data_IF_486765884038
#
_entry.id   IF_486765884038
#
_cell.length_a   1.000
_cell.length_b   1.000
_cell.length_c   1.000
_cell.angle_alpha   90.00
_cell.angle_beta   90.00
_cell.angle_gamma   90.00
#
_symmetry.space_group_name_H-M   'P 1'
#
loop_
_entity.id
_entity.type
_entity.pdbx_description
1 polymer ?
#
# COMPACT_ATOMS: atom_id res chain seq x y z
N UNK A 1 -15.75 -24.84 -14.78
CA UNK A 1 -15.07 -23.80 -14.73
C UNK A 1 -13.82 -23.24 -15.44
N UNK A 2 -13.41 -22.25 -16.20
CA UNK A 2 -12.65 -22.37 -16.70
C UNK A 2 -11.22 -21.83 -15.82
N UNK A 3 -10.05 -22.11 -15.46
CA UNK A 3 -8.75 -21.51 -14.70
C UNK A 3 -9.00 -20.04 -15.29
N UNK A 4 -9.06 -19.14 -13.72
CA UNK A 4 -9.46 -17.72 -13.28
C UNK A 4 -7.42 -17.50 -13.63
N UNK A 5 -6.98 -16.67 -14.49
CA UNK A 5 -5.84 -16.28 -14.17
C UNK A 5 -5.52 -14.74 -14.52
N UNK A 6 -4.65 -14.51 -13.54
CA UNK A 6 -4.90 -12.52 -13.23
C UNK A 6 -3.42 -12.24 -13.32
N UNK A 7 -2.98 -10.92 -13.72
CA UNK A 7 -1.81 -10.33 -13.60
C UNK A 7 -1.10 -9.60 -12.79
N UNK A 8 -0.48 -9.32 -11.80
CA UNK A 8 -0.09 -7.75 -12.20
C UNK A 8 1.01 -7.21 -12.84
N UNK A 9 0.86 -6.04 -13.43
CA UNK A 9 1.53 -6.01 -14.30
C UNK A 9 2.30 -4.39 -14.20
N UNK A 10 3.21 -3.96 -13.67
CA UNK A 10 3.49 -2.77 -12.88
C UNK A 10 4.64 -2.11 -14.39
N UNK A 11 4.76 -0.88 -14.52
CA UNK A 11 6.34 -0.05 -15.05
C UNK A 11 7.17 0.02 -14.03
N UNK A 12 8.31 -0.43 -14.00
CA UNK A 12 9.36 -0.29 -13.07
C UNK A 12 10.13 1.24 -12.92
N UNK A 13 9.04 2.64 -13.06
CA UNK A 13 9.20 4.24 -13.38
C UNK A 13 9.71 4.34 -11.96
N UNK A 14 9.62 3.79 -10.86
CA UNK A 14 9.40 4.34 -9.41
C UNK A 14 8.92 3.08 -8.68
N UNK A 15 8.98 3.33 -7.63
CA UNK A 15 8.66 3.22 -6.47
C UNK A 15 6.78 2.39 -6.36
N UNK A 16 6.44 1.29 -5.77
CA UNK A 16 5.28 0.44 -6.25
C UNK A 16 4.52 1.70 -4.67
N UNK A 17 3.28 2.19 -6.05
CA UNK A 17 2.57 3.08 -5.05
C UNK A 17 0.51 2.26 -4.36
N UNK A 18 0.56 2.66 -3.08
CA UNK A 18 -0.40 2.09 -2.81
C UNK A 18 -1.59 1.63 -3.83
N UNK A 19 -1.80 2.72 -4.90
CA UNK A 19 -3.09 2.28 -5.60
C UNK A 19 -2.56 1.12 -6.88
N UNK A 20 -1.21 0.92 -6.99
CA UNK A 20 -0.91 -0.27 -7.28
C UNK A 20 -0.96 -1.44 -6.97
N UNK A 21 -0.26 -1.38 -5.59
CA UNK A 21 -0.88 -2.39 -4.50
C UNK A 21 -2.51 -3.29 -4.53
N UNK A 22 -3.44 -1.78 -3.92
CA UNK A 22 -4.64 -2.34 -4.60
C UNK A 22 -4.86 -2.99 -5.33
N UNK A 23 -4.58 -2.66 -6.34
CA UNK A 23 -4.63 -3.70 -7.69
C UNK A 23 -4.34 -4.65 -7.54
N UNK A 24 -2.64 -4.85 -7.31
CA UNK A 24 -2.54 -6.21 -7.45
C UNK A 24 -3.37 -7.05 -5.69
N UNK A 25 -3.42 -6.39 -4.76
CA UNK A 25 -4.45 -7.36 -3.83
C UNK A 25 -5.53 -7.87 -4.48
N UNK A 26 -6.73 -7.38 -5.36
CA UNK A 26 -7.68 -7.60 -5.91
C UNK A 26 -7.72 -8.80 -7.05
N UNK A 27 -5.75 -8.02 -7.55
CA UNK A 27 -5.73 -9.62 -8.73
C UNK A 27 -5.32 -10.76 -7.94
N UNK A 28 -4.36 -10.92 -6.60
CA UNK A 28 -4.35 -12.03 -6.12
C UNK A 28 -5.43 -12.57 -5.49
N UNK A 29 -6.29 -11.86 -5.01
CA UNK A 29 -7.55 -12.27 -4.16
C UNK A 29 -8.54 -13.23 -4.83
N UNK A 30 -8.84 -12.67 -6.36
CA UNK A 30 -9.43 -13.08 -7.30
C UNK A 30 -8.86 -14.12 -7.84
N UNK A 31 -7.61 -14.35 -8.24
CA UNK A 31 -7.24 -15.63 -8.82
C UNK A 31 -6.99 -17.04 -7.03
N UNK A 32 -7.04 -16.61 -6.11
CA UNK A 32 -6.63 -17.41 -5.06
C UNK A 32 -8.14 -18.20 -5.02
N UNK A 33 -8.69 -17.52 -4.85
CA UNK A 33 -10.36 -17.39 -4.39
C UNK A 33 -10.94 -18.79 -5.29
N UNK A 34 -10.38 -18.31 -6.43
CA UNK A 34 -11.18 -19.36 -7.34
C UNK A 34 -9.93 -20.55 -7.59
N UNK A 35 -8.58 -20.77 -6.87
CA UNK A 35 -7.79 -21.81 -7.04
C UNK A 35 -7.27 -21.59 -8.43
N UNK A 36 -7.03 -20.38 -8.98
CA UNK A 36 -6.37 -19.55 -9.87
C UNK A 36 -4.93 -19.23 -10.09
N UNK A 37 -4.59 -19.09 -10.86
CA UNK A 37 -3.17 -18.50 -10.98
C UNK A 37 -3.31 -16.66 -11.30
N UNK A 38 -1.67 -16.50 -10.39
CA UNK A 38 -1.73 -14.68 -10.19
C UNK A 38 0.07 -15.00 -10.47
N UNK A 39 0.09 -14.04 -11.72
CA UNK A 39 1.31 -13.37 -12.45
C UNK A 39 1.99 -12.11 -12.09
N UNK A 40 3.21 -12.35 -11.75
CA UNK A 40 4.45 -10.78 -12.09
C UNK A 40 4.88 -10.84 -13.17
N UNK A 41 4.52 -9.58 -13.68
CA UNK A 41 4.94 -9.29 -15.05
C UNK A 41 5.29 -7.85 -15.27
N UNK A 42 6.44 -7.41 -15.33
CA UNK A 42 6.98 -6.02 -15.35
C UNK A 42 6.94 -5.29 -16.53
N UNK A 43 6.82 -4.45 -16.76
CA UNK A 43 6.57 -4.07 -18.33
C UNK A 43 7.59 -2.83 -18.08
N UNK A 44 8.75 -3.47 -18.59
CA UNK A 44 10.19 -2.26 -18.69
C UNK A 44 10.63 -2.22 -20.36
N UNK A 45 9.90 -2.00 -21.18
CA UNK A 45 10.39 -2.13 -22.98
C UNK A 45 10.54 -0.64 -22.97
N UNK A 46 10.65 0.51 -21.62
CA UNK A 46 10.95 1.79 -21.99
C UNK A 46 12.52 2.32 -21.56
N UNK A 47 13.25 1.91 -21.73
CA UNK A 47 15.03 1.22 -21.36
C UNK A 47 15.27 2.68 -20.81
N UNK A 48 14.86 4.02 -20.95
CA UNK A 48 15.18 4.99 -21.14
C UNK A 48 14.36 5.94 -19.19
N UNK A 49 13.21 4.67 -19.14
CA UNK A 49 12.50 5.44 -17.90
C UNK A 49 12.66 4.54 -16.49
N UNK A 50 12.81 2.90 -17.01
CA UNK A 50 13.07 1.71 -15.67
C UNK A 50 14.42 1.81 -15.21
N UNK A 51 14.07 1.74 -13.91
CA UNK A 51 15.49 1.07 -13.17
C UNK A 51 15.35 -0.48 -12.53
N UNK A 52 16.23 -1.23 -12.18
CA UNK A 52 16.19 -2.37 -11.74
C UNK A 52 16.35 -2.06 -10.25
N UNK A 53 15.89 -0.96 -9.83
CA UNK A 53 16.43 -0.90 -8.04
C UNK A 53 14.32 -1.06 -7.90
N UNK A 54 13.48 -0.14 -8.63
CA UNK A 54 12.02 0.35 -9.38
C UNK A 54 11.90 -1.36 -9.16
N UNK A 55 12.24 -2.08 -9.90
CA UNK A 55 11.80 -3.69 -10.15
C UNK A 55 12.11 -4.04 -8.88
N UNK A 56 13.25 -4.22 -8.13
CA UNK A 56 13.45 -4.89 -6.65
C UNK A 56 12.18 -4.69 -5.66
N UNK A 57 12.53 -2.92 -5.92
CA UNK A 57 11.04 -2.53 -4.68
C UNK A 57 10.10 -3.06 -5.23
N UNK A 58 9.27 -3.32 -6.24
CA UNK A 58 7.96 -4.06 -6.18
C UNK A 58 8.08 -5.50 -5.46
N UNK A 59 9.12 -6.26 -6.11
CA UNK A 59 9.08 -7.27 -5.27
C UNK A 59 9.69 -7.86 -4.00
N UNK A 60 10.10 -6.66 -3.31
CA UNK A 60 9.79 -6.60 -1.91
C UNK A 60 8.79 -5.75 -1.65
N UNK A 61 7.97 -5.12 -2.18
CA UNK A 61 6.87 -4.55 -1.89
C UNK A 61 5.44 -6.31 -1.18
N UNK A 62 6.10 -7.03 -2.73
CA UNK A 62 5.18 -8.32 -2.87
C UNK A 62 5.57 -9.54 -1.83
N UNK A 63 7.25 -9.25 -1.18
CA UNK A 63 7.34 -10.32 -0.56
C UNK A 63 6.90 -9.57 0.91
N UNK A 64 7.14 -8.28 1.65
CA UNK A 64 6.49 -8.09 2.70
C UNK A 64 4.87 -8.00 2.45
N UNK A 65 3.77 -8.02 1.98
CA UNK A 65 2.71 -7.74 2.10
C UNK A 65 2.17 -9.59 2.14
N UNK A 66 2.89 -10.37 1.26
CA UNK A 66 2.84 -11.62 1.53
C UNK A 66 2.04 -12.13 0.01
N UNK A 67 2.25 -11.44 -1.12
CA UNK A 67 1.35 -11.57 -2.20
C UNK A 67 2.21 -12.28 -3.35
N UNK A 68 2.16 -13.54 -2.49
CA UNK A 68 2.81 -14.75 -3.95
C UNK A 68 2.49 -15.05 -5.21
N UNK A 69 2.90 -14.55 -6.21
CA UNK A 69 2.60 -14.78 -7.83
C UNK A 69 3.14 -16.20 -8.25
N UNK A 70 2.83 -17.04 -9.62
CA UNK A 70 2.99 -18.33 -9.81
C UNK A 70 3.90 -18.05 -10.87
N UNK A 71 4.83 -19.04 -10.94
CA UNK A 71 5.96 -19.13 -11.90
C UNK A 71 7.28 -18.16 -11.48
N UNK A 72 7.61 -18.08 -12.61
CA UNK A 72 9.11 -16.61 -12.53
C UNK A 72 8.17 -15.38 -13.22
N UNK A 73 9.02 -14.71 -12.48
CA UNK A 73 8.58 -12.83 -13.46
C UNK A 73 8.79 -12.81 -15.14
N UNK A 74 7.67 -12.28 -15.36
CA UNK A 74 7.96 -12.09 -16.38
C UNK A 74 8.51 -10.39 -17.17
N UNK A 75 9.78 -10.03 -17.71
CA UNK A 75 10.20 -9.30 -18.21
C UNK A 75 9.77 -8.62 -19.41
N UNK A 76 9.27 -7.76 -19.99
CA UNK A 76 9.00 -7.54 -21.49
C UNK A 76 10.14 -7.14 -22.38
N UNK A 77 11.07 -6.57 -22.01
CA UNK A 77 12.69 -6.19 -22.28
C UNK A 77 12.69 -7.39 -22.81
N UNK A 78 12.58 -8.70 -22.59
CA UNK A 78 13.07 -10.14 -22.84
C UNK A 78 12.60 -10.93 -23.79
N UNK A 79 11.58 -9.73 -24.51
CA UNK A 79 10.20 -10.30 -25.75
C UNK A 79 10.36 -9.95 -26.55
N UNK A 80 11.47 -8.59 -27.12
CA UNK A 80 11.37 -8.32 -28.00
C UNK A 80 10.95 -8.99 -29.85
N UNK A 81 12.03 -10.32 -29.83
CA UNK A 81 11.85 -10.82 -30.32
C UNK A 81 10.62 -11.58 -30.97
N UNK A 82 9.60 -11.89 -30.00
CA UNK A 82 8.47 -12.45 -30.11
C UNK A 82 7.00 -11.52 -30.48
N UNK A 83 7.40 -10.35 -30.04
CA UNK A 83 7.03 -8.81 -30.57
C UNK A 83 6.91 -8.49 -31.71
N UNK A 84 8.10 -8.73 -32.30
CA UNK A 84 8.57 -8.71 -33.80
C UNK A 84 7.80 -9.54 -34.63
N UNK A 85 7.61 -11.37 -34.28
CA UNK A 85 7.08 -11.82 -34.96
C UNK A 85 5.43 -11.86 -35.14
N UNK A 86 5.18 -11.04 -33.89
CA UNK A 86 3.45 -11.48 -33.95
C UNK A 86 2.94 -9.62 -34.89
N UNK A 87 4.02 -8.76 -34.85
CA UNK A 87 3.90 -7.67 -35.84
C UNK A 87 4.05 -7.74 -37.29
N UNK A 88 5.26 -8.70 -37.71
CA UNK A 88 5.59 -9.17 -39.41
C UNK A 88 4.02 -10.24 -39.46
N UNK A 89 3.57 -11.00 -38.57
CA UNK A 89 2.27 -11.95 -39.30
C UNK A 89 1.09 -10.60 -39.24
N UNK A 90 1.32 -9.28 -38.68
CA UNK A 90 0.23 -8.46 -39.04
C UNK A 90 0.48 -7.89 -40.12
N UNK A 91 1.53 -7.90 -40.50
CA UNK A 91 1.80 -7.21 -41.95
C UNK A 91 1.39 -8.16 -42.88
N UNK A 92 2.00 -9.09 -42.87
CA UNK A 92 1.70 -10.33 -43.79
C UNK A 92 -0.04 -10.70 -44.11
N UNK A 93 -0.77 -10.41 -43.21
CA UNK A 93 -1.88 -10.66 -43.14
C UNK A 93 -2.80 -9.78 -43.15
N UNK A 94 -2.21 -8.25 -44.32
CA UNK A 94 -2.71 -7.13 -43.97
C UNK A 94 -3.53 -6.51 -43.15
N UNK A 95 -2.85 -6.92 -42.06
CA UNK A 95 -3.80 -6.24 -40.44
C UNK A 95 -3.13 -5.14 -40.25
N UNK A 96 -1.97 -5.21 -40.84
CA UNK A 96 -1.07 -3.66 -40.33
C UNK A 96 -0.38 -3.09 -41.75
N UNK A 97 0.53 -1.62 -41.61
CA UNK A 97 0.75 -1.03 -42.56
C UNK A 97 2.13 -0.57 -42.05
N UNK A 98 3.47 -0.24 -42.89
CA UNK A 98 4.31 0.66 -42.71
C UNK A 98 3.61 1.92 -43.29
N UNK A 99 3.57 2.82 -42.16
CA UNK A 99 3.40 4.38 -42.50
C UNK A 99 4.63 5.34 -42.10
N UNK A 100 5.02 6.13 -43.40
CA UNK A 100 5.68 6.85 -43.99
C UNK A 100 5.63 8.40 -42.86
N UNK A 101 4.88 8.51 -42.62
CA UNK A 101 4.32 10.14 -42.49
C UNK A 101 5.14 10.61 -41.26
N UNK A 102 5.68 11.46 -41.66
CA UNK A 102 6.68 11.96 -40.17
C UNK A 102 6.09 12.68 -38.91
N UNK A 103 6.77 13.15 -38.25
CA UNK A 103 6.14 13.47 -36.79
C UNK A 103 5.66 14.87 -37.03
N UNK A 104 6.66 15.99 -37.84
CA UNK A 104 6.45 17.30 -38.54
C UNK A 104 5.05 16.95 -39.16
N UNK A 105 5.33 16.26 -40.04
CA UNK A 105 3.34 15.98 -41.06
C UNK A 105 2.53 16.04 -39.89
N UNK A 106 2.75 14.92 -38.88
CA UNK A 106 1.46 14.62 -38.16
C UNK A 106 1.10 15.64 -37.74
N UNK A 107 1.84 16.44 -37.14
CA UNK A 107 1.73 17.55 -35.82
C UNK A 107 0.92 18.58 -36.47
N UNK A 108 1.74 18.59 -38.11
CA UNK A 108 1.02 20.02 -39.05
C UNK A 108 -0.62 19.49 -39.20
N UNK A 109 -0.75 18.31 -39.54
CA UNK A 109 -1.96 17.84 -39.47
C UNK A 109 -2.93 17.79 -38.79
N UNK A 110 -2.66 17.49 -37.19
CA UNK A 110 -3.18 17.86 -36.16
C UNK A 110 -3.61 19.18 -35.87
N UNK A 111 -2.49 20.39 -35.63
CA UNK A 111 -3.13 21.72 -35.74
C UNK A 111 -4.34 22.41 -37.25
N UNK A 112 -3.62 21.74 -38.11
CA UNK A 112 -5.13 21.84 -39.34
C UNK A 112 -6.56 21.40 -38.89
N UNK A 113 -6.65 20.09 -38.14
CA UNK A 113 -7.73 19.42 -37.79
C UNK A 113 -8.23 20.33 -36.58
N UNK A 114 -7.16 20.95 -35.81
CA UNK A 114 -7.88 21.70 -34.31
C UNK A 114 -8.40 23.08 -34.83
N UNK A 115 -7.83 23.87 -35.97
CA UNK A 115 -7.80 25.22 -36.95
C UNK A 115 -9.56 24.50 -37.24
N UNK A 116 -9.73 23.35 -37.10
CA UNK A 116 -11.46 22.89 -38.10
C UNK A 116 -12.20 22.46 -37.12
N UNK A 117 -11.62 22.61 -35.81
CA UNK A 117 -12.65 22.05 -34.50
C UNK A 117 -12.56 20.52 -34.66
N UNK A 118 -11.76 19.64 -35.63
CA UNK A 118 -12.40 18.35 -35.48
C UNK A 118 -11.39 17.82 -34.48
N UNK A 119 -11.07 17.18 -34.31
CA UNK A 119 -10.71 16.17 -32.65
C UNK A 119 -9.16 15.29 -33.74
N UNK A 120 -7.79 16.08 -33.54
CA UNK A 120 -6.29 15.42 -33.71
C UNK A 120 -6.21 14.03 -33.96
N UNK A 121 -6.22 13.60 -35.15
CA UNK A 121 -6.07 11.94 -35.58
C UNK A 121 -5.19 12.31 -36.78
N UNK A 122 -4.48 10.87 -36.87
CA UNK A 122 -3.83 10.43 -37.84
C UNK A 122 -5.09 10.17 -38.57
N UNK A 123 -4.71 10.32 -40.75
CA UNK A 123 -5.96 10.35 -41.77
C UNK A 123 -6.24 9.69 -42.13
N UNK A 124 -5.16 8.07 -42.13
CA UNK A 124 -5.17 7.08 -42.40
C UNK A 124 -4.34 7.02 -43.73
N UNK A 125 -3.58 7.92 -44.31
CA UNK A 125 -3.13 8.63 -45.82
C UNK A 125 -2.44 6.81 -46.08
N UNK A 126 -1.83 6.71 -45.22
CA UNK A 126 -0.61 5.31 -45.62
C UNK A 126 -1.63 3.96 -45.55
N UNK A 127 -2.33 3.54 -45.05
CA UNK A 127 -3.13 2.94 -44.54
C UNK A 127 -3.60 1.97 -46.38
N UNK A 128 -3.69 2.05 -47.27
CA UNK A 128 -3.03 1.55 -48.34
C UNK A 128 -2.51 1.61 -49.22
N UNK A 129 -1.56 2.56 -49.18
CA UNK A 129 -0.61 2.70 -49.71
C UNK A 129 0.06 1.82 -50.41
N UNK A 130 0.50 2.08 -51.75
CA UNK A 130 1.18 1.00 -52.45
C UNK A 130 2.02 1.72 -53.97
N UNK A 131 2.50 2.78 -53.47
CA UNK A 131 3.68 3.32 -53.95
C UNK A 131 5.07 3.32 -53.45
N UNK A 132 6.27 4.08 -53.82
CA UNK A 132 7.50 3.79 -53.78
C UNK A 132 7.75 4.29 -52.42
N UNK A 133 8.00 3.48 -51.45
CA UNK A 133 8.42 4.59 -50.12
C UNK A 133 9.46 5.87 -50.08
N UNK A 134 9.63 6.61 -49.60
CA UNK A 134 9.96 7.76 -49.11
C UNK A 134 10.98 7.65 -49.01
N UNK A 135 12.46 8.11 -49.37
CA UNK A 135 13.64 7.84 -49.22
C UNK A 135 13.99 8.60 -47.57
N UNK A 136 15.37 7.76 -47.11
CA UNK A 136 15.47 8.54 -45.55
C UNK A 136 13.92 8.64 -44.56
N UNK A 137 13.00 8.19 -44.69
CA UNK A 137 11.98 7.82 -43.44
C UNK A 137 11.65 6.78 -43.37
N UNK A 138 12.53 6.91 -42.05
CA UNK A 138 11.96 4.97 -41.26
C UNK A 138 9.94 5.04 -40.86
N UNK A 139 9.72 3.93 -41.09
CA UNK A 139 8.38 3.67 -41.26
C UNK A 139 8.36 3.44 -39.36
N UNK A 140 7.18 3.71 -38.97
CA UNK A 140 6.20 3.03 -38.27
C UNK A 140 5.25 2.35 -38.57
N UNK A 141 5.03 1.29 -37.44
CA UNK A 141 3.69 0.08 -38.14
C UNK A 141 2.68 0.40 -37.56
N UNK A 142 1.62 0.87 -38.34
CA UNK A 142 0.10 0.71 -37.69
C UNK A 142 -0.73 -0.34 -37.97
N UNK A 143 -1.38 -0.51 -37.43
CA UNK A 143 -2.83 -1.89 -36.90
C UNK A 143 -4.34 -1.04 -38.22
N UNK A 144 -4.39 -2.01 -38.74
CA UNK A 144 -6.13 -1.43 -39.90
C UNK A 144 -6.98 -1.78 -38.80
N UNK A 145 -7.37 -0.77 -37.95
CA UNK A 145 -8.54 -0.49 -37.17
C UNK A 145 -9.75 -0.68 -37.89
N UNK A 146 -10.91 -1.59 -37.62
CA UNK A 146 -11.75 -1.53 -38.44
C UNK A 146 -12.69 -0.47 -38.37
N UNK A 147 -13.38 -0.20 -39.95
CA UNK A 147 -14.31 1.20 -39.63
C UNK A 147 -15.98 1.03 -39.49
N UNK A 148 -16.26 2.30 -39.18
CA UNK A 148 -17.90 1.93 -39.07
C UNK A 148 -18.15 0.69 -38.47
N UNK A 149 -17.15 0.37 -37.48
CA UNK A 149 -18.10 -0.44 -36.38
C UNK A 149 -18.06 0.08 -35.04
N UNK A 150 -18.69 -0.50 -34.00
CA UNK A 150 -18.69 -0.40 -32.62
C UNK A 150 -18.04 -1.67 -32.06
N UNK A 151 -17.07 -1.41 -31.04
CA UNK A 151 -16.16 -1.86 -30.22
C UNK A 151 -16.90 -1.83 -29.38
N UNK A 152 -17.86 -3.22 -28.44
CA UNK A 152 -18.64 -2.87 -27.15
C UNK A 152 -17.87 -4.29 -26.55
N UNK A 153 -18.11 -3.89 -25.08
CA UNK A 153 -17.57 -5.18 -24.02
C UNK A 153 -18.12 -4.63 -22.40
N UNK A 154 -18.48 -5.26 -21.42
CA UNK A 154 -18.95 -5.08 -20.45
C UNK A 154 -18.04 -5.67 -19.62
N UNK A 155 -17.71 -4.08 -18.65
CA UNK A 155 -16.77 -4.42 -17.57
C UNK A 155 -17.10 -4.18 -16.30
N UNK A 156 -16.35 -5.20 -15.78
CA UNK A 156 -17.30 -5.96 -14.89
C UNK A 156 -17.14 -4.66 -13.46
N UNK A 157 -16.60 -4.01 -13.39
CA UNK A 157 -16.97 -2.14 -12.25
C UNK A 157 -18.15 -1.33 -13.15
N UNK A 158 -16.99 -0.77 -14.19
CA UNK A 158 -18.31 0.37 -14.78
C UNK A 158 -19.61 0.05 -15.91
N UNK A 159 -19.44 -1.45 -16.34
CA UNK A 159 -20.86 -1.69 -16.87
C UNK A 159 -20.28 -1.56 -18.46
N UNK A 160 -21.54 -1.87 -19.10
CA UNK A 160 -21.21 -1.77 -20.44
C UNK A 160 -20.43 -0.24 -21.12
N UNK A 161 -19.57 -0.52 -21.90
CA UNK A 161 -18.80 0.22 -22.84
C UNK A 161 -18.52 0.37 -23.82
N UNK A 162 -18.80 1.21 -24.65
CA UNK A 162 -19.65 1.23 -26.40
C UNK A 162 -18.29 2.89 -27.02
N UNK A 163 -17.44 2.00 -27.71
CA UNK A 163 -16.85 2.94 -28.90
C UNK A 163 -16.47 2.51 -30.07
N UNK A 164 -17.65 3.81 -30.93
CA UNK A 164 -17.53 3.71 -31.99
C UNK A 164 -15.63 3.79 -33.06
N UNK A 165 -15.75 3.01 -33.50
CA UNK A 165 -14.21 2.89 -34.63
C UNK A 165 -13.75 3.91 -35.13
N UNK A 166 -14.54 4.86 -35.57
CA UNK A 166 -13.99 5.94 -36.13
C UNK A 166 -13.31 6.95 -35.46
N UNK A 167 -13.65 6.32 -33.87
CA UNK A 167 -12.89 7.70 -32.66
C UNK A 167 -11.61 7.23 -32.77
N UNK A 168 -11.20 6.10 -33.00
CA UNK A 168 -9.94 5.45 -33.14
C UNK A 168 -9.31 5.92 -34.39
N UNK A 169 -8.32 5.96 -34.61
CA UNK A 169 -7.19 6.45 -35.49
C UNK A 169 -6.48 4.78 -35.69
N UNK A 170 -5.70 4.50 -36.86
CA UNK A 170 -5.10 3.62 -36.70
C UNK A 170 -3.46 3.86 -36.79
N UNK A 171 -3.79 2.76 -34.96
CA UNK A 171 -2.50 3.36 -33.86
C UNK A 171 -1.17 2.63 -34.20
N UNK A 172 -0.06 3.14 -33.89
CA UNK A 172 1.26 2.19 -33.61
C UNK A 172 1.37 1.18 -33.51
N UNK A 173 2.10 0.18 -33.66
CA UNK A 173 2.00 -0.56 -32.89
C UNK A 173 3.69 -1.66 -32.85
N UNK A 174 4.40 -0.45 -33.57
CA UNK A 174 5.57 0.01 -33.52
C UNK A 174 6.29 0.97 -34.06
N UNK A 175 7.10 1.07 -33.10
CA UNK A 175 7.96 2.20 -33.57
C UNK A 175 9.08 2.62 -34.68
N UNK A 176 9.16 3.66 -35.44
CA UNK A 176 10.61 3.64 -36.22
C UNK A 176 11.86 2.76 -35.60
N UNK A 177 12.26 3.08 -35.05
CA UNK A 177 13.33 2.32 -34.02
C UNK A 177 12.55 0.49 -33.59
N UNK A 178 11.47 0.22 -34.33
CA UNK A 178 11.15 -1.06 -34.12
C UNK A 178 10.55 -1.26 -32.99
N UNK A 179 10.44 -0.47 -31.60
CA UNK A 179 10.23 -0.62 -30.97
C UNK A 179 8.72 -0.72 -30.70
N UNK A 180 8.31 -2.11 -30.32
CA UNK A 180 6.52 -2.22 -29.82
C UNK A 180 5.86 -1.03 -28.63
N UNK A 181 4.43 -0.90 -29.01
CA UNK A 181 4.17 0.20 -27.73
C UNK A 181 3.30 -0.68 -27.05
N UNK A 182 2.50 -0.31 -25.82
CA UNK A 182 2.59 -0.22 -24.74
C UNK A 182 1.12 -1.47 -25.02
N UNK A 183 0.25 -0.51 -26.18
CA UNK A 183 -1.39 -1.89 -26.32
C UNK A 183 -1.00 -2.58 -26.62
N UNK A 184 -0.12 -2.42 -27.42
CA UNK A 184 0.60 -3.89 -28.21
C UNK A 184 1.41 -5.48 -27.76
N UNK A 185 2.41 -5.03 -26.76
CA UNK A 185 2.60 -5.82 -25.93
C UNK A 185 2.32 -6.33 -24.77
N UNK A 186 1.24 -5.50 -23.95
CA UNK A 186 0.12 -6.20 -23.28
C UNK A 186 -1.03 -6.99 -23.62
N UNK A 187 -1.13 -6.90 -24.92
CA UNK A 187 -2.05 -7.99 -25.59
C UNK A 187 -1.37 -8.68 -25.63
N UNK A 188 -0.32 -9.12 -26.35
CA UNK A 188 0.42 -10.27 -27.04
C UNK A 188 0.78 -10.97 -25.71
N UNK A 189 1.33 -9.97 -24.54
CA UNK A 189 1.55 -11.21 -23.40
C UNK A 189 0.63 -11.75 -22.35
N UNK A 190 -0.78 -10.81 -22.03
CA UNK A 190 -1.81 -11.31 -21.76
C UNK A 190 -2.32 -12.40 -22.26
N UNK A 191 -2.55 -12.60 -23.87
CA UNK A 191 -2.78 -13.57 -24.58
C UNK A 191 -1.90 -15.05 -24.30
N UNK A 192 -0.61 -14.87 -24.58
CA UNK A 192 0.50 -15.70 -24.21
C UNK A 192 0.55 -16.33 -23.00
N UNK A 193 0.38 -15.43 -21.94
CA UNK A 193 0.24 -15.62 -20.38
C UNK A 193 -1.02 -16.85 -20.16
N UNK A 194 -1.94 -16.68 -21.07
CA UNK A 194 -3.60 -17.52 -20.69
C UNK A 194 -4.15 -16.74 -20.02
N UNK A 195 -4.17 -14.90 -19.79
CA UNK A 195 -4.85 -13.95 -18.95
C UNK A 195 -6.41 -14.46 -19.22
N UNK A 196 -6.95 -14.55 -18.43
CA UNK A 196 -8.55 -14.80 -18.66
C UNK A 196 -9.29 -13.09 -18.38
N UNK A 197 -8.37 -12.71 -17.10
CA UNK A 197 -9.13 -11.42 -16.04
C UNK A 197 -8.26 -10.57 -16.03
N UNK A 198 -8.53 -9.34 -16.40
CA UNK A 198 -7.91 -8.16 -16.13
C UNK A 198 -8.20 -6.89 -15.61
N UNK A 199 -7.84 -7.22 -14.40
CA UNK A 199 -7.94 -6.11 -12.93
C UNK A 199 -6.73 -5.07 -13.17
N UNK A 200 -7.68 -3.85 -13.38
CA UNK A 200 -6.43 -2.38 -13.62
C UNK A 200 -7.28 -0.69 -12.97
N UNK A 201 -6.37 0.14 -13.05
CA UNK A 201 -6.95 1.40 -12.75
C UNK A 201 -7.46 1.67 -13.97
N UNK A 202 -8.93 2.09 -13.98
CA UNK A 202 -9.85 3.31 -14.67
C UNK A 202 -8.89 4.48 -15.73
N UNK A 203 -7.73 4.60 -15.43
CA UNK A 203 -6.92 5.26 -15.69
C UNK A 203 -6.44 4.91 -17.87
N UNK A 204 -6.51 3.24 -17.50
CA UNK A 204 -6.64 2.31 -18.89
C UNK A 204 -7.36 1.92 -19.50
N UNK A 205 -9.05 2.64 -19.05
CA UNK A 205 -10.27 2.14 -19.71
C UNK A 205 -10.23 2.60 -21.10
N UNK A 206 -9.82 3.80 -21.36
CA UNK A 206 -9.40 3.87 -23.00
C UNK A 206 -8.68 3.04 -23.74
N UNK A 207 -7.59 2.31 -23.25
CA UNK A 207 -6.42 1.48 -23.97
C UNK A 207 -7.63 0.12 -24.43
N UNK A 208 -8.77 -0.17 -23.27
CA UNK A 208 -8.95 -1.12 -23.88
C UNK A 208 -9.93 -1.53 -25.13
N UNK A 209 -10.36 -0.89 -25.69
CA UNK A 209 -10.71 -0.71 -27.17
C UNK A 209 -9.72 -0.98 -28.01
N UNK A 210 -8.74 -0.12 -28.12
CA UNK A 210 -7.37 -0.68 -28.91
C UNK A 210 -6.58 -2.19 -28.71
N UNK A 211 -7.27 -2.66 -27.22
CA UNK A 211 -6.40 -3.81 -27.08
C UNK A 211 -7.25 -4.87 -27.87
N UNK A 212 -8.86 -4.54 -27.52
CA UNK A 212 -9.68 -5.38 -28.13
C UNK A 212 -9.69 -5.70 -29.59
N UNK A 213 -9.53 -3.93 -30.71
CA UNK A 213 -8.45 -4.44 -32.08
C UNK A 213 -8.10 -5.30 -32.04
N UNK A 214 -6.55 -4.88 -30.97
CA UNK A 214 -5.52 -6.43 -31.37
C UNK A 214 -5.58 -7.52 -31.43
N UNK A 215 -6.61 -7.84 -30.19
CA UNK A 215 -7.04 -9.16 -29.80
C UNK A 215 -7.98 -10.10 -31.22
N UNK A 216 -8.94 -9.29 -31.43
CA UNK A 216 -9.45 -9.41 -32.79
C UNK A 216 -8.67 -9.61 -33.81
N UNK A 217 -7.79 -8.81 -34.17
CA UNK A 217 -6.53 -8.89 -35.10
C UNK A 217 -5.66 -10.72 -35.12
N UNK A 218 -5.56 -10.81 -34.43
CA UNK A 218 -4.75 -11.42 -33.85
C UNK A 218 -5.22 -12.77 -33.66
N UNK A 219 -6.69 -13.23 -33.57
CA UNK A 219 -7.42 -13.88 -33.37
C UNK A 219 -7.40 -14.59 -32.08
N UNK A 220 -6.78 -13.86 -30.91
CA UNK A 220 -6.60 -14.24 -29.56
C UNK A 220 -8.01 -14.21 -28.97
N UNK A 221 -8.00 -14.65 -27.60
CA UNK A 221 -9.06 -14.73 -26.94
C UNK A 221 -9.43 -13.42 -26.01
N UNK A 222 -10.21 -12.62 -26.16
CA UNK A 222 -10.94 -11.63 -24.89
C UNK A 222 -11.09 -11.79 -23.43
N UNK A 223 -9.95 -11.15 -22.87
CA UNK A 223 -10.03 -11.59 -21.49
C UNK A 223 -11.29 -10.81 -20.79
N UNK A 224 -12.00 -10.74 -19.86
CA UNK A 224 -12.80 -10.12 -18.90
C UNK A 224 -12.01 -8.89 -18.62
N UNK A 225 -12.45 -7.56 -18.22
CA UNK A 225 -12.20 -6.36 -17.94
C UNK A 225 -12.77 -5.90 -16.78
N UNK A 226 -12.30 -5.44 -15.79
CA UNK A 226 -12.75 -4.84 -14.49
C UNK A 226 -11.72 -3.48 -14.05
N UNK A 227 -12.31 -2.42 -14.38
CA UNK A 227 -11.75 -0.71 -14.12
C UNK A 227 -11.87 -0.04 -13.04
N UNK A 228 -10.63 -0.28 -12.10
CA UNK A 228 -11.06 0.15 -10.71
C UNK A 228 -10.70 1.84 -10.47
N UNK A 229 -11.50 2.65 -10.19
CA UNK A 229 -11.15 3.65 -9.87
C UNK A 229 -10.14 3.96 -9.04
N UNK A 230 -9.73 4.99 -9.22
CA UNK A 230 -8.71 6.13 -8.48
C UNK A 230 -8.55 5.84 -6.91
N UNK A 231 -7.84 5.60 -6.01
CA UNK A 231 -7.89 6.33 -4.96
C UNK A 231 -7.16 7.60 -4.56
N UNK A 232 -8.19 8.29 -3.82
CA UNK A 232 -8.41 9.73 -3.76
C UNK A 232 -7.74 10.10 -2.18
N UNK A 233 -6.96 11.55 -2.02
CA UNK A 233 -7.00 11.73 -0.93
C UNK A 233 -8.17 12.15 0.08
N UNK A 234 -8.25 12.84 0.93
CA UNK A 234 -9.64 13.30 1.96
C UNK A 234 -9.89 14.72 1.67
N UNK A 235 -9.37 15.45 0.46
CA UNK A 235 -9.82 16.23 0.00
C UNK A 235 -10.45 16.36 -1.73
N UNK A 236 -10.67 14.66 -1.56
CA UNK A 236 -11.19 14.19 -3.32
C UNK A 236 -10.36 14.28 -4.61
N UNK A 237 -9.03 14.56 -4.04
CA UNK A 237 -8.21 14.79 -5.22
C UNK A 237 -6.94 13.85 -5.41
N UNK A 238 -6.59 13.25 -6.63
CA UNK A 238 -5.74 12.37 -6.72
C UNK A 238 -4.51 11.82 -6.00
N UNK A 239 -4.53 10.69 -4.93
CA UNK A 239 -3.19 10.71 -4.06
C UNK A 239 -2.27 10.78 -4.54
N UNK A 240 -1.05 11.60 -4.49
CA UNK A 240 -0.03 12.07 -4.70
C UNK A 240 0.97 12.13 -3.66
N UNK A 241 2.07 12.21 -3.94
CA UNK A 241 3.40 12.11 -3.23
C UNK A 241 3.48 13.27 -1.85
N UNK A 242 2.45 14.51 -2.08
CA UNK A 242 2.42 15.52 -1.51
C UNK A 242 1.79 15.33 -0.36
N UNK A 243 0.67 14.53 -0.49
CA UNK A 243 -0.37 14.03 0.54
C UNK A 243 0.37 12.84 1.82
N UNK A 244 1.48 12.42 1.63
CA UNK A 244 2.02 11.77 2.56
C UNK A 244 2.76 10.52 1.98
N UNK A 245 2.99 8.83 2.86
CA UNK A 245 3.46 8.12 2.05
C UNK A 245 2.57 7.69 0.70
N UNK A 246 3.09 7.23 -0.27
CA UNK A 246 2.41 6.36 -1.50
C UNK A 246 3.70 5.34 -1.69
N UNK A 247 4.66 5.48 -1.30
CA UNK A 247 5.45 4.36 -1.60
C UNK A 247 4.90 3.36 -0.36
N UNK A 248 4.86 1.96 -1.01
CA UNK A 248 4.49 0.63 0.05
C UNK A 248 5.56 0.67 1.02
N UNK A 249 6.63 0.59 0.81
CA UNK A 249 7.76 0.12 1.96
C UNK A 249 8.03 0.98 2.96
N UNK A 250 7.59 3.00 2.63
CA UNK A 250 7.26 3.90 3.90
C UNK A 250 6.05 3.54 4.60
N UNK A 251 5.24 2.78 4.74
CA UNK A 251 4.25 2.38 5.40
C UNK A 251 5.06 1.30 6.28
N UNK A 252 5.80 0.43 6.13
CA UNK A 252 6.41 -1.16 6.84
C UNK A 252 7.89 0.15 7.59
N UNK A 253 8.12 1.25 7.28
CA UNK A 253 9.16 1.71 7.68
C UNK A 253 8.21 3.06 9.19
N UNK A 254 7.11 3.32 8.87
CA UNK A 254 5.90 3.62 9.82
C UNK A 254 5.39 2.87 10.98
N UNK A 255 6.31 1.34 10.33
CA UNK A 255 5.35 0.70 11.41
C UNK A 255 3.60 -0.25 11.44
N UNK A 256 3.65 0.00 9.88
CA UNK A 256 2.40 -0.46 9.60
C UNK A 256 2.17 -2.28 9.24
N UNK A 257 1.90 -2.92 9.90
CA UNK A 257 0.92 -3.98 9.72
C UNK A 257 1.09 -4.70 8.75
N UNK A 258 1.29 -5.51 7.98
CA UNK A 258 0.68 -6.05 6.57
C UNK A 258 -0.16 -6.40 6.21
N UNK A 259 -1.07 -6.92 7.47
CA UNK A 259 -2.34 -7.38 7.44
C UNK A 259 -3.61 -5.97 7.52
N UNK A 260 -2.83 -5.41 8.81
CA UNK A 260 -3.72 -3.68 8.04
C UNK A 260 -3.79 -3.33 7.21
N UNK A 261 -2.73 -3.00 6.33
CA UNK A 261 -2.68 -2.16 4.78
C UNK A 261 -3.05 -3.17 4.32
N UNK A 262 -3.34 -4.68 3.63
CA UNK A 262 -4.16 -5.01 3.30
C UNK A 262 -5.52 -5.24 2.64
N UNK A 263 -5.68 -5.07 4.19
CA UNK A 263 -6.91 -5.22 4.88
C UNK A 263 -7.57 -3.55 4.18
N UNK A 264 -6.90 -2.74 4.65
CA UNK A 264 -7.40 -1.08 5.07
C UNK A 264 -7.90 -1.07 2.97
N UNK A 265 -6.27 -1.83 2.30
CA UNK A 265 -6.36 -1.31 0.53
C UNK A 265 -7.34 -2.58 -0.12
N UNK A 266 -8.08 -3.58 0.59
CA UNK A 266 -8.98 -4.01 0.00
C UNK A 266 -10.63 -3.72 0.23
N UNK A 267 -10.33 -2.75 1.25
CA UNK A 267 -12.08 -1.68 1.48
C UNK A 267 -11.57 -0.75 0.77
N UNK A 268 -10.83 -0.18 -0.11
CA UNK A 268 -10.58 0.95 -0.83
C UNK A 268 -11.40 0.23 -2.23
N UNK A 269 -12.04 -0.10 -2.56
CA UNK A 269 -12.65 0.45 -3.02
C UNK A 269 -14.03 -0.88 -2.99
N UNK A 270 -14.10 -1.93 -2.25
CA UNK A 270 -14.39 -3.34 -1.70
C UNK A 270 -15.36 -3.16 -0.52
N UNK A 271 -16.32 -3.98 -0.49
CA UNK A 271 -16.92 -3.69 0.71
C UNK A 271 -18.03 -5.51 0.96
N UNK A 272 -18.18 -5.87 2.33
CA UNK A 272 -18.61 -7.21 2.55
C UNK A 272 -19.54 -6.88 3.85
N UNK A 273 -20.82 -7.04 3.19
CA UNK A 273 -21.20 -6.39 4.53
C UNK A 273 -21.43 -5.32 5.06
N UNK A 274 -21.32 -4.68 6.48
CA UNK A 274 -20.91 -3.95 7.74
C UNK A 274 -19.79 -4.27 8.19
N UNK A 275 -19.15 -5.13 7.43
CA UNK A 275 -17.56 -5.82 8.25
C UNK A 275 -16.32 -4.84 7.71
N UNK A 276 -15.65 -4.47 8.82
CA UNK A 276 -14.55 -3.92 8.46
C UNK A 276 -13.17 -4.35 8.49
N UNK A 277 -12.69 -5.50 9.06
CA UNK A 277 -11.75 -6.15 9.81
C UNK A 277 -11.81 -7.21 8.78
N UNK A 278 -10.67 -8.12 8.48
CA UNK A 278 -10.61 -8.99 7.62
C UNK A 278 -9.77 -9.87 7.46
N UNK A 279 -9.87 -10.86 8.44
CA UNK A 279 -8.27 -11.92 7.94
C UNK A 279 -8.52 -12.29 6.27
N UNK A 280 -6.80 -12.45 6.40
CA UNK A 280 -6.44 -13.11 4.84
C UNK A 280 -7.62 -14.07 4.56
N UNK A 281 -7.86 -15.47 5.06
CA UNK A 281 -8.65 -16.05 5.00
C UNK A 281 -10.07 -15.39 4.62
N UNK A 282 -10.58 -15.03 5.65
CA UNK A 282 -12.18 -13.76 5.08
C UNK A 282 -11.56 -13.35 3.58
N UNK A 283 -11.09 -12.82 3.48
CA UNK A 283 -10.57 -11.78 2.26
C UNK A 283 -10.35 -12.75 1.02
N UNK A 284 -10.34 -13.91 0.70
CA UNK A 284 -9.61 -14.98 -0.14
C UNK A 284 -11.40 -15.99 -0.16
N UNK A 285 -12.34 -15.99 0.86
CA UNK A 285 -13.26 -16.93 0.67
C UNK A 285 -14.11 -15.57 -0.11
N UNK A 286 -14.81 -14.29 0.37
CA UNK A 286 -15.50 -13.52 0.30
C UNK A 286 -15.07 -12.28 -0.89
N UNK A 287 -14.17 -12.44 -1.26
CA UNK A 287 -13.99 -11.25 -2.58
C UNK A 287 -14.41 -11.84 -3.91
N UNK A 288 -15.51 -11.12 -4.55
CA UNK A 288 -15.72 -11.04 -5.97
C UNK A 288 -15.58 -9.66 -6.40
N UNK A 289 -14.54 -9.46 -7.89
CA UNK A 289 -14.24 -8.58 -8.20
C UNK A 289 -15.70 -7.56 -9.13
N UNK A 290 -16.28 -8.79 -9.05
CA UNK A 290 -18.13 -7.87 -9.57
C UNK A 290 -18.40 -6.82 -8.39
N UNK A 291 -18.06 -6.98 -7.43
CA UNK A 291 -18.52 -6.32 -5.94
C UNK A 291 -17.86 -5.05 -5.55
N UNK A 292 -16.56 -4.83 -6.76
CA UNK A 292 -16.06 -3.62 -6.53
C UNK A 292 -17.20 -2.10 -7.25
N UNK A 293 -16.50 -0.87 -6.05
CA UNK A 293 -17.33 0.07 -6.47
C UNK A 293 -16.58 1.07 -7.60
N UNK A 294 -17.94 1.19 -8.08
CA UNK A 294 -17.56 1.85 -9.33
C UNK A 294 -16.87 3.23 -9.45
N UNK A 295 -17.35 4.09 -8.08
CA UNK A 295 -17.00 5.47 -7.64
C UNK A 295 -15.42 5.01 -6.90
N UNK A 296 -14.64 6.47 -6.84
CA UNK A 296 -13.48 6.30 -5.99
C UNK A 296 -13.33 6.13 -4.73
N UNK A 297 -12.55 5.73 -4.20
CA UNK A 297 -12.59 5.78 -2.46
C UNK A 297 -11.59 7.04 -2.17
N UNK A 298 -11.89 7.28 -0.93
CA UNK A 298 -11.12 8.24 -0.44
C UNK A 298 -9.83 7.48 0.70
N UNK A 299 -8.71 8.04 1.02
CA UNK A 299 -7.73 7.15 1.85
C UNK A 299 -8.08 7.91 2.98
N UNK A 300 -8.11 7.55 4.48
CA UNK A 300 -8.68 8.09 5.47
C UNK A 300 -6.96 7.41 6.39
N UNK A 301 -6.41 8.05 7.06
CA UNK A 301 -5.12 7.99 7.74
C UNK A 301 -6.05 7.54 9.09
N UNK A 302 -6.82 8.02 9.42
CA UNK A 302 -7.57 7.95 10.87
C UNK A 302 -8.19 6.57 10.77
N UNK A 303 -8.28 6.03 9.44
CA UNK A 303 -9.19 4.69 9.46
C UNK A 303 -8.29 3.72 9.30
N UNK A 304 -6.93 4.11 8.84
CA UNK A 304 -5.54 3.09 8.51
C UNK A 304 -5.07 2.75 10.07
N UNK A 305 -5.00 4.05 10.63
CA UNK A 305 -4.46 4.10 11.88
C UNK A 305 -5.49 2.68 13.23
N UNK A 306 -6.58 3.65 12.88
CA UNK A 306 -7.84 2.65 13.93
C UNK A 306 -6.90 1.14 13.31
N UNK A 307 -7.11 0.75 12.17
CA UNK A 307 -7.12 -0.70 11.75
C UNK A 307 -5.98 -1.09 12.32
N UNK A 308 -5.02 -0.73 11.95
CA UNK A 308 -3.47 -1.09 12.67
C UNK A 308 -3.39 -0.89 14.07
N UNK A 309 -3.73 -0.36 14.54
CA UNK A 309 -4.16 -0.63 15.89
C UNK A 309 -4.68 -1.81 16.44
N UNK A 310 -6.21 -1.94 16.05
CA UNK A 310 -6.76 -3.40 16.09
C UNK A 310 -5.80 -4.32 16.11
N UNK A 311 -4.94 -5.08 14.70
CA UNK A 311 -4.20 -5.79 14.45
C UNK A 311 -3.27 -6.51 15.48
N UNK A 312 -2.65 -4.71 16.42
CA UNK A 312 -1.47 -4.59 16.84
C UNK A 312 -1.91 -5.36 18.36
N UNK A 313 -3.02 -4.66 19.01
CA UNK A 313 -3.75 -5.20 20.19
C UNK A 313 -4.05 -7.08 20.11
N UNK A 314 -4.02 -7.05 19.26
CA UNK A 314 -4.28 -8.89 18.52
C UNK A 314 -3.22 -9.35 18.88
N UNK A 315 -1.79 -8.97 18.49
CA UNK A 315 -0.06 -9.78 18.58
C UNK A 315 -0.22 -10.19 19.84
N UNK A 316 0.52 -11.64 19.58
CA UNK A 316 1.18 -11.39 21.23
C UNK A 316 2.38 -11.27 21.14
N UNK A 317 2.87 -11.64 22.82
CA UNK A 317 4.48 -10.56 23.12
C UNK A 317 5.45 -11.07 22.21
N UNK A 318 5.58 -12.52 21.81
CA UNK A 318 6.35 -12.63 20.87
C UNK A 318 6.51 -12.36 19.95
N UNK A 319 4.95 -12.04 19.03
CA UNK A 319 5.09 -11.79 17.59
C UNK A 319 5.64 -10.59 17.68
N UNK A 320 4.92 -9.73 18.62
CA UNK A 320 5.42 -8.32 18.66
C UNK A 320 7.07 -7.99 18.95
N UNK A 321 7.99 -8.68 19.64
CA UNK A 321 9.40 -9.04 19.59
C UNK A 321 9.97 -9.14 18.48
N UNK A 322 9.09 -10.29 17.61
CA UNK A 322 9.59 -10.01 15.81
C UNK A 322 9.41 -9.22 15.34
N UNK A 323 8.58 -8.39 15.30
CA UNK A 323 8.01 -6.97 14.57
C UNK A 323 8.62 -5.71 14.95
N UNK A 324 9.22 -5.65 16.15
CA UNK A 324 10.00 -4.93 16.43
C UNK A 324 11.22 -5.21 16.23
N UNK A 325 11.99 -5.62 15.93
CA UNK A 325 13.49 -5.86 15.41
C UNK A 325 13.92 -5.15 14.42
N UNK A 326 13.17 -4.02 13.60
CA UNK A 326 13.44 -3.20 12.61
C UNK A 326 13.40 -1.74 13.49
N UNK A 327 13.29 -1.79 14.51
CA UNK A 327 12.82 -0.39 15.17
C UNK A 327 13.87 -0.36 16.74
N UNK A 328 14.85 0.83 16.44
CA UNK A 328 15.35 1.26 17.76
C UNK A 328 14.51 1.59 18.79
N UNK A 329 15.43 0.87 20.15
CA UNK A 329 14.52 0.73 21.02
C UNK A 329 15.25 0.62 22.37
N UNK A 330 14.73 1.04 23.78
CA UNK A 330 15.69 0.47 24.56
C UNK A 330 16.08 -1.39 25.15
N UNK A 331 16.99 -1.83 25.66
CA UNK A 331 17.67 -3.27 25.87
C UNK A 331 16.24 -3.54 26.70
N UNK A 332 15.51 -4.98 26.46
CA UNK A 332 14.22 -5.38 27.02
C UNK A 332 15.13 -6.58 27.77
N UNK A 333 16.30 -6.89 27.81
CA UNK A 333 17.18 -8.17 28.32
C UNK A 333 17.28 -8.03 30.03
N UNK A 334 17.03 -6.58 30.82
CA UNK A 334 16.80 -6.43 32.05
C UNK A 334 15.37 -7.20 32.70
N UNK A 335 14.57 -7.07 32.04
CA UNK A 335 13.14 -7.78 32.22
C UNK A 335 12.98 -9.24 32.23
N UNK A 336 12.53 -9.40 33.18
CA UNK A 336 11.92 -11.45 33.15
C UNK A 336 10.73 -10.97 32.11
N UNK A 337 10.20 -12.77 31.97
CA UNK A 337 9.40 -12.86 30.94
C UNK A 337 7.76 -11.89 31.18
N UNK A 338 7.87 -12.20 32.77
CA UNK A 338 6.24 -11.47 33.01
C UNK A 338 6.26 -9.81 32.61
N UNK A 339 7.42 -9.22 33.51
CA UNK A 339 7.44 -8.03 33.35
C UNK A 339 7.65 -7.38 31.89
N UNK A 340 8.32 -8.35 31.20
CA UNK A 340 8.16 -7.96 29.54
C UNK A 340 6.55 -8.17 29.16
N UNK A 341 6.41 -9.03 28.87
CA UNK A 341 5.17 -9.55 28.63
C UNK A 341 3.94 -8.64 29.25
N UNK A 342 3.74 -7.57 30.12
CA UNK A 342 2.96 -7.07 30.94
C UNK A 342 3.41 -5.64 30.15
N UNK A 343 4.69 -5.55 29.80
CA UNK A 343 5.48 -3.74 29.23
C UNK A 343 4.68 -3.57 28.03
N UNK A 344 4.58 -5.04 27.04
CA UNK A 344 4.13 -4.99 25.97
C UNK A 344 2.49 -5.03 25.73
N UNK A 345 1.97 -5.82 26.40
CA UNK A 345 0.42 -5.41 26.54
C UNK A 345 0.21 -4.37 27.11
N UNK A 346 0.42 -3.72 28.43
CA UNK A 346 0.11 -2.68 28.57
C UNK A 346 0.33 -1.20 26.88
N UNK A 347 1.38 -1.30 26.45
CA UNK A 347 1.90 -0.38 25.24
C UNK A 347 1.09 -0.91 24.22
N UNK A 348 1.25 -2.06 23.64
CA UNK A 348 0.27 -2.23 22.88
C UNK A 348 -1.33 -1.83 22.56
N UNK A 349 -2.05 -1.39 23.70
CA UNK A 349 -3.47 -1.14 23.93
C UNK A 349 -3.91 0.41 23.17
N UNK A 350 -2.13 1.58 23.39
CA UNK A 350 -2.22 2.45 23.39
C UNK A 350 -1.07 3.13 22.33
N UNK A 351 -1.06 2.13 21.01
CA UNK A 351 0.05 2.31 19.69
C UNK A 351 -1.07 2.24 19.04
N UNK A 352 -0.81 2.60 17.81
CA UNK A 352 -1.48 2.59 16.85
C UNK A 352 -0.43 1.93 15.68
N UNK A 353 1.06 2.23 15.85
CA UNK A 353 2.09 1.67 14.65
C UNK A 353 3.08 0.79 15.84
N UNK A 354 4.04 0.13 15.30
CA UNK A 354 5.38 -0.48 15.84
C UNK A 354 5.72 -0.04 16.14
N UNK A 355 6.27 1.58 15.33
CA UNK A 355 7.43 2.78 15.46
C UNK A 355 6.96 3.23 16.85
N UNK A 356 5.70 4.01 17.07
CA UNK A 356 4.86 4.33 18.28
C UNK A 356 5.09 3.07 19.43
N UNK A 357 4.62 2.30 19.03
CA UNK A 357 5.11 1.34 20.60
C UNK A 357 6.49 1.36 20.61
N UNK A 358 7.64 1.01 19.85
CA UNK A 358 9.07 1.07 20.07
C UNK A 358 9.34 2.91 21.31
N UNK A 359 8.79 3.81 20.51
CA UNK A 359 9.07 4.97 21.38
C UNK A 359 8.20 4.99 22.71
N UNK A 360 7.32 4.34 22.97
CA UNK A 360 6.72 3.79 23.87
C UNK A 360 7.47 3.52 25.00
N UNK A 361 8.13 2.09 24.55
CA UNK A 361 8.69 1.36 25.32
C UNK A 361 10.09 2.55 26.01
N UNK A 362 10.95 3.10 25.11
CA UNK A 362 11.72 4.26 25.39
C UNK A 362 11.24 4.72 26.70
N UNK A 363 9.78 5.74 26.51
CA UNK A 363 9.17 6.37 27.55
C UNK A 363 9.22 5.38 28.98
N UNK A 364 8.83 4.14 29.26
CA UNK A 364 9.16 3.30 30.33
C UNK A 364 10.34 3.04 30.56
N UNK A 365 11.40 2.51 29.73
CA UNK A 365 12.62 1.89 30.06
C UNK A 365 13.70 2.98 30.54
N UNK A 366 13.53 3.99 29.36
CA UNK A 366 14.50 5.31 30.13
C UNK A 366 14.40 6.19 31.46
N UNK A 367 15.04 6.17 32.32
CA UNK A 367 14.96 6.72 33.32
C UNK A 367 14.79 8.41 33.15
N UNK A 368 13.77 9.02 33.55
CA UNK A 368 13.53 10.65 33.06
C UNK A 368 14.57 10.94 33.77
N UNK A 369 15.63 12.22 32.69
CA UNK A 369 16.06 13.03 33.10
C UNK A 369 15.73 14.35 33.23
N UNK A 370 14.49 14.70 32.73
CA UNK A 370 13.65 15.82 32.74
C UNK A 370 12.63 15.70 32.89
N UNK A 371 11.21 16.74 33.44
CA UNK A 371 10.33 16.71 33.41
C UNK A 371 9.26 16.87 32.87
N UNK A 372 8.05 16.85 32.81
CA UNK A 372 6.89 17.75 32.14
C UNK A 372 7.02 19.17 33.17
N UNK A 373 7.01 20.21 32.39
CA UNK A 373 7.03 21.15 33.17
C UNK A 373 6.08 21.97 33.49
N UNK A 374 5.16 21.50 32.34
CA UNK A 374 3.65 21.82 33.20
C UNK A 374 2.65 21.39 34.48
N UNK A 375 3.55 19.95 34.38
CA UNK A 375 3.53 19.41 35.76
C UNK A 375 4.09 19.94 36.81
N UNK A 376 5.01 19.73 36.76
CA UNK A 376 6.30 19.66 37.66
C UNK A 376 5.85 21.17 38.23
N UNK A 377 5.69 22.43 37.71
CA UNK A 377 5.05 23.56 38.02
C UNK A 377 3.95 23.84 39.20
N UNK A 378 3.26 23.05 38.91
CA UNK A 378 1.82 22.90 39.61
C UNK A 378 1.97 21.95 40.69
N UNK A 379 2.81 21.32 40.95
CA UNK A 379 2.99 20.39 42.27
C UNK A 379 3.26 21.21 43.43
N UNK A 380 2.53 21.02 44.19
CA UNK A 380 2.69 21.59 45.76
C UNK A 380 4.12 20.60 46.53
N UNK A 381 4.97 21.03 45.99
CA UNK A 381 6.70 20.79 46.43
C UNK A 381 6.77 20.56 47.65
N UNK A 382 5.69 20.93 48.99
CA UNK A 382 5.99 21.07 49.87
C UNK A 382 5.18 19.89 50.85
N UNK A 383 4.44 19.45 50.52
CA UNK A 383 3.16 18.08 50.54
C UNK A 383 3.97 17.22 49.68
N UNK A 384 4.50 17.06 48.29
CA UNK A 384 4.85 15.77 47.26
C UNK A 384 5.71 15.21 47.78
N UNK A 385 6.78 16.22 48.62
CA UNK A 385 8.43 15.62 48.76
C UNK A 385 8.42 14.58 50.07
N UNK A 386 7.49 15.21 51.34
CA UNK A 386 7.32 14.22 52.57
C UNK A 386 6.27 12.70 52.06
N UNK A 387 5.15 12.68 51.21
CA UNK A 387 4.61 11.80 50.78
C UNK A 387 5.51 10.58 49.84
N UNK A 388 6.39 11.23 48.77
CA UNK A 388 7.23 9.91 47.98
C UNK A 388 7.64 9.46 48.86
N UNK A 389 8.81 10.55 49.53
CA UNK A 389 9.77 10.00 50.79
C UNK A 389 9.04 8.86 51.91
N UNK A 390 7.81 8.69 51.98
CA UNK A 390 6.84 7.70 53.28
C UNK A 390 6.82 6.63 52.16
N UNK A 391 6.12 6.63 50.76
CA UNK A 391 6.11 5.93 49.79
C UNK A 391 7.02 4.77 49.35
N UNK A 392 8.35 5.45 49.40
CA UNK A 392 9.80 5.73 48.96
C UNK A 392 9.86 4.06 50.57
N UNK A 393 9.41 4.12 51.70
CA UNK A 393 9.33 3.41 52.95
C UNK A 393 8.82 1.94 52.75
N UNK A 394 7.47 2.37 52.22
CA UNK A 394 6.21 1.27 52.00
C UNK A 394 6.84 0.45 51.02
N UNK A 395 7.42 0.83 49.77
CA UNK A 395 8.20 0.15 48.57
C UNK A 395 9.13 -1.55 48.90
N UNK A 396 9.62 -0.75 50.47
CA UNK A 396 10.34 -1.60 50.64
C UNK A 396 10.35 -2.83 50.99
N UNK A 397 9.09 -2.76 51.64
CA UNK A 397 8.30 -4.26 52.21
C UNK A 397 7.80 -4.54 51.26
N UNK A 398 6.85 -3.97 50.34
CA UNK A 398 5.94 -4.24 49.14
C UNK A 398 6.18 -5.37 48.51
N UNK A 399 5.88 -6.45 47.78
CA UNK A 399 6.04 -7.21 46.84
C UNK A 399 5.94 -6.76 45.68
N UNK A 400 6.61 -6.76 44.86
CA UNK A 400 6.68 -6.09 43.62
C UNK A 400 6.53 -7.63 42.76
N UNK A 401 6.22 -8.52 42.96
CA UNK A 401 5.37 -9.02 41.60
C UNK A 401 4.10 -9.50 41.82
N UNK A 402 3.86 -8.54 42.78
CA UNK A 402 2.17 -8.82 42.69
C UNK A 402 2.07 -7.15 42.86
N UNK A 403 0.78 -7.07 41.77
CA UNK A 403 0.46 -5.66 41.26
C UNK A 403 -1.02 -5.08 41.93
N UNK A 404 -1.50 -6.11 43.12
CA UNK A 404 -2.25 -5.83 43.61
C UNK A 404 -1.74 -5.02 45.07
N UNK A 405 -0.51 -5.61 45.54
CA UNK A 405 -0.16 -5.27 46.79
C UNK A 405 0.79 -3.99 46.35
N UNK A 406 1.29 -3.46 45.36
CA UNK A 406 1.73 -2.37 45.06
C UNK A 406 0.88 -1.35 45.00
N UNK A 407 -0.35 -1.87 44.06
CA UNK A 407 -1.50 -0.78 44.29
C UNK A 407 -2.23 0.01 45.74
N UNK A 408 -2.15 -1.65 46.75
CA UNK A 408 -2.77 -1.31 47.84
C UNK A 408 -1.38 -0.61 48.65
N UNK A 409 -0.18 -0.13 48.37
CA UNK A 409 0.82 -0.02 48.77
C UNK A 409 0.70 1.87 48.31
N UNK A 410 0.08 2.52 47.11
CA UNK A 410 -0.64 3.18 46.93
C UNK A 410 -1.56 4.25 47.59
N UNK A 411 -2.87 3.34 48.01
CA UNK A 411 -3.96 3.62 48.27
C UNK A 411 -3.61 4.00 50.19
N UNK A 412 -3.08 2.81 50.77
CA UNK A 412 -2.30 3.23 51.81
C UNK A 412 -1.98 4.83 52.06
N UNK A 413 -0.68 4.91 51.38
CA UNK A 413 -0.36 6.74 51.53
C UNK A 413 -1.32 7.49 51.34
N UNK A 414 -2.62 7.32 50.30
CA UNK A 414 -3.39 7.82 50.49
C UNK A 414 -4.64 8.65 51.43
N UNK A 415 -4.86 6.79 51.70
CA UNK A 415 -5.78 7.06 53.32
C UNK A 415 -5.10 7.32 54.64
N UNK A 416 -4.43 7.06 54.91
CA UNK A 416 -3.08 7.56 55.68
C UNK A 416 -3.08 8.97 55.93
N UNK A 417 -2.93 9.92 54.59
CA UNK A 417 -2.87 11.18 54.47
C UNK A 417 -3.87 11.87 54.62
N UNK A 418 -4.84 11.34 54.30
CA UNK A 418 -6.46 12.04 53.73
C UNK A 418 -6.47 13.11 52.83
N UNK A 419 -5.82 12.47 51.67
CA UNK A 419 -5.33 13.51 50.39
C UNK A 419 -6.26 12.69 49.32
N UNK A 420 -6.24 13.75 47.83
CA UNK A 420 -7.18 13.49 46.75
C UNK A 420 -6.05 12.88 46.04
N UNK A 421 -6.32 11.68 45.78
CA UNK A 421 -5.77 10.47 45.30
C UNK A 421 -4.81 10.79 44.15
N UNK A 422 -5.20 12.06 42.82
CA UNK A 422 -4.19 13.12 42.13
C UNK A 422 -2.90 14.22 42.39
N UNK A 423 -3.50 14.57 44.25
CA UNK A 423 -2.36 14.62 44.90
C UNK A 423 -0.85 14.09 45.50
N UNK A 424 -1.29 12.67 44.99
CA UNK A 424 -0.04 11.57 44.87
C UNK A 424 0.24 10.89 44.35
N UNK A 425 -0.65 10.54 42.61
CA UNK A 425 -0.68 9.16 41.92
C UNK A 425 0.28 10.66 40.68
N UNK A 426 0.27 11.76 40.87
CA UNK A 426 0.33 12.12 39.29
C UNK A 426 1.75 12.68 39.95
N UNK A 427 2.59 13.18 41.10
CA UNK A 427 3.73 13.38 41.43
C UNK A 427 4.98 12.27 40.98
N UNK A 428 3.98 10.99 41.69
CA UNK A 428 4.75 9.78 41.80
C UNK A 428 4.76 9.51 39.84
N UNK A 429 3.83 9.70 38.92
CA UNK A 429 3.96 9.38 37.82
C UNK A 429 5.04 9.94 37.07
N UNK A 430 5.32 11.76 37.42
CA UNK A 430 6.22 12.24 37.17
C UNK A 430 7.46 11.88 37.48
N UNK A 431 7.75 10.98 38.36
CA UNK A 431 9.18 11.03 39.25
C UNK A 431 9.70 9.37 38.28
N UNK A 432 8.00 8.43 38.20
CA UNK A 432 8.60 7.33 37.56
C UNK A 432 8.83 7.29 36.00
N UNK A 433 8.13 8.54 35.51
CA UNK A 433 7.86 8.49 33.98
C UNK A 433 8.33 9.60 33.45
N UNK A 434 8.47 10.65 33.99
CA UNK A 434 8.81 12.02 33.40
C UNK A 434 7.80 12.86 32.96
N UNK A 435 6.55 12.53 32.92
CA UNK A 435 5.17 12.90 32.32
C UNK A 435 4.02 12.55 33.41
N UNK A 436 3.32 12.99 32.82
CA UNK A 436 1.45 13.39 33.39
C UNK A 436 0.91 12.06 32.96
N UNK A 437 0.99 11.54 31.76
CA UNK A 437 0.45 10.47 31.24
C UNK A 437 1.09 9.34 30.80
N UNK A 438 0.91 8.13 30.37
CA UNK A 438 1.69 6.91 30.23
C UNK A 438 0.83 5.63 30.70
N UNK A 439 1.73 4.85 30.84
CA UNK A 439 0.87 3.69 31.75
C UNK A 439 0.72 3.64 32.91
N UNK A 440 -0.35 2.41 33.41
CA UNK A 440 -0.39 2.96 34.82
C UNK A 440 0.34 2.73 35.78
N UNK A 441 0.06 3.58 37.07
CA UNK A 441 1.09 3.49 37.75
C UNK A 441 1.82 2.23 38.70
N UNK A 442 0.71 1.14 38.89
CA UNK A 442 0.87 -0.08 39.09
C UNK A 442 1.69 -0.77 38.41
N UNK A 443 1.48 -0.76 37.04
CA UNK A 443 2.19 -1.34 36.14
C UNK A 443 3.60 -0.62 35.58
N UNK A 444 3.68 0.56 36.24
CA UNK A 444 4.93 1.04 35.76
C UNK A 444 5.73 0.67 36.91
N UNK A 445 5.48 0.79 37.83
CA UNK A 445 6.28 -0.12 39.23
C UNK A 445 6.46 -1.31 39.35
N UNK A 446 5.71 -2.58 38.29
CA UNK A 446 6.00 -3.59 38.07
C UNK A 446 6.87 -3.75 37.35
N UNK A 447 6.61 -3.39 36.08
CA UNK A 447 7.87 -3.58 35.03
C UNK A 447 9.42 -3.31 35.10
N UNK A 448 9.11 -1.98 36.38
CA UNK A 448 10.53 -1.02 36.30
C UNK A 448 11.15 -1.79 37.68
N UNK A 449 10.09 -2.75 38.69
CA UNK A 449 10.53 -3.26 39.70
C UNK A 449 11.39 -2.25 40.69
N UNK A 450 11.80 -3.35 42.24
CA UNK A 450 12.09 -2.68 43.12
C UNK A 450 13.37 -1.50 42.99
N UNK A 451 14.14 -1.92 42.76
CA UNK A 451 15.63 -1.12 42.01
C UNK A 451 15.14 0.01 41.79
N UNK A 452 14.71 0.11 40.34
CA UNK A 452 14.55 1.35 39.60
C UNK A 452 13.75 2.10 40.23
N UNK A 453 12.70 1.26 40.62
CA UNK A 453 11.35 2.45 40.87
C UNK A 453 12.01 3.37 42.31
N UNK A 454 12.83 2.82 42.81
CA UNK A 454 13.01 3.07 43.88
C UNK A 454 14.40 4.53 43.91
N UNK A 455 15.25 4.12 42.78
CA UNK A 455 15.83 4.84 42.16
C UNK A 455 14.94 6.51 41.33
N UNK A 456 14.45 6.00 40.80
CA UNK A 456 13.66 7.34 40.38
C UNK A 456 12.93 8.58 41.13
N UNK A 457 12.10 7.96 42.01
CA UNK A 457 12.14 8.11 43.06
C UNK A 457 12.93 9.22 43.71
N UNK A 458 14.10 8.76 44.16
CA UNK A 458 15.16 9.05 44.91
C UNK A 458 15.90 10.56 44.27
N UNK A 459 15.76 10.14 42.84
CA UNK A 459 16.35 11.26 41.72
C UNK A 459 15.39 12.46 41.31
N UNK A 460 13.76 11.90 41.52
CA UNK A 460 12.89 12.93 41.66
C UNK A 460 13.18 13.95 42.74
N UNK A 461 13.57 13.12 44.25
CA UNK A 461 13.43 14.24 44.98
C UNK A 461 14.42 14.90 45.83
N UNK A 462 15.72 14.80 44.57
CA UNK A 462 16.89 15.93 44.61
C UNK A 462 16.57 16.75 44.00
N UNK A 463 15.62 17.29 42.86
CA UNK A 463 15.14 18.34 41.89
C UNK A 463 14.14 19.31 42.38
#
# INVERSE_FOLDING_TARGET
>A
MSLIVTRFAPSPTGYLHIGGLRTAIFNYLFARANQGKFFLRIEDTDLNRNSIEAANAIIEAFKWVGLEYDGEILYQSRRFEIYKEYIQKLLDEDKAYYCYMSKDELDALREEQKARKETPRYDNRYRDFKGTPPKGIEPVVRIKVPQNEIISFNDGVKGEVKVNTNELDDFIIARSDGTPTYNFVVTIDDALMGITDVIRGDDHLSNTPKQIVLYKALNFKIPNFFHVPMILNEEGQKLSKRHGATNVMDYQEMGYLKEALVNFLARLGWSYQDKEVFSMQELLEWFDPKDLNSSPSCFSWHKLNWLNAHYLKNQSAQELLELLKPFSFSDLSPLNPTQLDRLLDALKERSQTLKELALKIDEVLIAPIEYEEKVFKKLNQALVMPLLEKFKLELNTTNFNDESALENAMHKIIEEEKIKAGSFMQPLRLALLGKGGGIGLKEALFILGKTESLKRIENFLKN
#
